data_IF_887937902147
#
_entry.id   IF_887937902147
#
_cell.length_a   1.000
_cell.length_b   1.000
_cell.length_c   1.000
_cell.angle_alpha   90.00
_cell.angle_beta   90.00
_cell.angle_gamma   90.00
#
_symmetry.space_group_name_H-M   'P 1'
#
loop_
_entity.id
_entity.type
_entity.pdbx_description
1 polymer ?
#
# COMPACT_ATOMS: atom_id res chain seq x y z
N UNK A 1 -25.21 22.14 1.32
CA UNK A 1 -24.49 20.77 1.49
C UNK A 1 -24.34 21.22 -0.21
N UNK A 2 -23.04 20.93 -1.06
CA UNK A 2 -22.62 20.91 -2.02
C UNK A 2 -23.22 19.31 -3.01
N UNK A 3 -23.31 19.09 -4.34
CA UNK A 3 -22.92 17.86 -4.86
C UNK A 3 -21.92 17.05 -4.63
N UNK A 4 -20.76 17.72 -4.32
CA UNK A 4 -19.39 16.56 -3.90
C UNK A 4 -19.35 16.35 -2.73
N UNK A 5 -19.52 17.34 -1.68
CA UNK A 5 -20.41 16.83 -0.32
C UNK A 5 -21.07 16.11 0.10
N UNK A 6 -22.15 15.90 -0.73
CA UNK A 6 -22.78 14.88 -0.65
C UNK A 6 -22.37 13.21 -1.19
N UNK A 7 -21.38 13.74 -2.45
CA UNK A 7 -20.86 12.25 -3.15
C UNK A 7 -19.61 12.04 -2.06
N UNK A 8 -18.97 12.56 -1.15
CA UNK A 8 -17.94 11.98 -0.61
C UNK A 8 -18.60 11.44 0.81
N UNK A 9 -19.76 11.79 1.34
CA UNK A 9 -20.21 10.89 2.72
C UNK A 9 -20.93 9.75 2.05
N UNK A 10 -21.20 9.77 0.84
CA UNK A 10 -21.97 8.10 0.11
C UNK A 10 -20.68 7.51 -0.06
N UNK A 11 -19.34 8.26 -0.44
CA UNK A 11 -18.50 7.44 -0.58
C UNK A 11 -17.69 6.43 0.69
N UNK A 12 -17.84 7.32 1.85
CA UNK A 12 -17.10 7.14 3.39
C UNK A 12 -18.24 6.42 3.80
N UNK A 13 -19.63 6.74 4.02
CA UNK A 13 -20.28 5.84 4.89
C UNK A 13 -21.03 4.75 4.12
N UNK A 14 -21.78 4.78 3.05
CA UNK A 14 -22.15 3.45 1.96
C UNK A 14 -21.32 2.83 1.27
N UNK A 15 -20.09 3.41 0.58
CA UNK A 15 -19.28 2.47 -0.28
C UNK A 15 -18.30 1.59 1.09
N UNK A 16 -17.96 2.64 1.49
CA UNK A 16 -16.86 2.47 3.06
C UNK A 16 -15.41 2.49 2.15
N UNK A 17 -15.48 3.76 1.29
CA UNK A 17 -14.13 3.81 0.70
C UNK A 17 -12.71 4.31 1.83
N UNK A 18 -11.73 3.92 1.72
CA UNK A 18 -10.53 4.28 2.65
C UNK A 18 -10.27 5.95 2.39
N UNK A 19 -9.79 6.49 3.81
CA UNK A 19 -9.81 7.69 3.92
C UNK A 19 -9.13 8.53 2.87
N UNK A 20 -8.07 7.76 2.19
CA UNK A 20 -7.18 7.73 1.07
C UNK A 20 -7.90 8.23 0.26
N UNK A 21 -8.57 7.33 -0.25
CA UNK A 21 -9.54 7.39 -1.41
C UNK A 21 -10.38 8.34 -1.85
N UNK A 22 -10.99 8.61 -0.22
CA UNK A 22 -11.89 9.81 -0.12
C UNK A 22 -11.14 11.24 -0.15
N UNK A 23 -9.87 11.37 0.60
CA UNK A 23 -9.10 12.73 0.08
C UNK A 23 -9.03 12.68 -1.45
N UNK A 24 -8.60 11.65 -2.04
CA UNK A 24 -8.01 11.56 -3.34
C UNK A 24 -9.16 12.13 -4.47
N UNK A 25 -10.19 11.79 -4.15
CA UNK A 25 -11.19 12.01 -4.90
C UNK A 25 -12.25 13.20 -4.55
N UNK A 26 -12.03 14.24 -3.31
CA UNK A 26 -12.02 15.10 -3.36
C UNK A 26 -11.52 16.28 -3.83
N UNK A 27 -10.22 15.89 -4.02
CA UNK A 27 -9.04 17.13 -4.59
C UNK A 27 -9.18 16.30 -6.34
N UNK A 28 -9.32 15.52 -6.55
CA UNK A 28 -9.56 15.22 -8.24
C UNK A 28 -10.94 16.10 -8.68
N UNK A 29 -12.19 16.06 -7.87
CA UNK A 29 -13.26 16.73 -7.55
C UNK A 29 -13.04 18.62 -7.78
N UNK A 30 -12.48 19.05 -6.76
CA UNK A 30 -12.25 20.28 -6.65
C UNK A 30 -11.19 20.47 -8.21
N UNK A 31 -10.15 19.86 -8.17
CA UNK A 31 -9.26 20.12 -9.75
C UNK A 31 -10.27 20.55 -10.96
N UNK A 32 -11.37 19.64 -10.90
CA UNK A 32 -12.46 19.72 -11.74
C UNK A 32 -13.01 21.14 -11.73
N UNK A 33 -13.71 21.68 -10.66
CA UNK A 33 -14.37 22.55 -10.35
C UNK A 33 -13.86 24.08 -10.67
N UNK A 34 -12.38 23.93 -10.37
CA UNK A 34 -11.42 25.08 -10.98
C UNK A 34 -11.06 25.08 -12.02
N UNK A 35 -11.24 24.28 -12.56
CA UNK A 35 -10.91 24.16 -14.27
C UNK A 35 -12.29 24.54 -14.92
N UNK A 36 -13.44 24.49 -14.15
CA UNK A 36 -14.74 24.49 -14.86
C UNK A 36 -14.93 26.36 -14.26
N UNK A 37 -14.66 26.26 -13.48
CA UNK A 37 -14.61 28.26 -13.35
C UNK A 37 -13.58 29.04 -13.88
N UNK A 38 -12.69 28.49 -14.29
CA UNK A 38 -11.50 28.96 -15.22
C UNK A 38 -12.18 29.33 -16.73
N UNK A 39 -12.46 28.04 -17.47
CA UNK A 39 -13.14 27.91 -18.47
C UNK A 39 -14.40 27.92 -19.04
N UNK A 40 -15.33 28.08 -18.07
CA UNK A 40 -16.98 28.35 -18.25
C UNK A 40 -17.45 28.87 -17.35
N UNK A 41 -16.92 29.26 -16.57
CA UNK A 41 -17.44 30.76 -15.22
C UNK A 41 -18.27 30.00 -14.15
N UNK A 42 -18.46 28.32 -14.30
CA UNK A 42 -19.22 28.06 -13.34
C UNK A 42 -18.32 27.14 -12.68
N UNK A 43 -18.43 26.79 -11.23
CA UNK A 43 -18.34 25.92 -10.07
C UNK A 43 -19.31 24.56 -9.77
N UNK A 44 -20.14 24.72 -11.31
CA UNK A 44 -21.45 23.44 -10.95
C UNK A 44 -21.49 23.01 -11.90
N UNK A 45 -20.56 21.31 -11.35
CA UNK A 45 -20.31 20.14 -11.92
C UNK A 45 -21.43 19.57 -13.18
N UNK A 46 -22.49 20.19 -12.26
CA UNK A 46 -23.51 19.17 -13.36
C UNK A 46 -23.91 20.21 -14.54
N UNK A 47 -23.42 21.02 -14.72
CA UNK A 47 -23.24 21.65 -16.22
C UNK A 47 -22.67 21.48 -17.07
N UNK A 48 -21.52 20.47 -16.78
CA UNK A 48 -20.38 19.95 -17.49
C UNK A 48 -20.86 18.92 -18.28
N UNK A 49 -20.31 19.42 -20.06
CA UNK A 49 -21.02 18.16 -20.96
C UNK A 49 -18.96 17.84 -21.28
N UNK A 50 -19.70 16.49 -21.94
CA UNK A 50 -18.63 15.48 -22.16
C UNK A 50 -16.99 16.52 -23.18
N UNK A 51 -17.20 17.71 -23.65
CA UNK A 51 -16.41 18.47 -24.23
C UNK A 51 -15.54 19.15 -23.49
N UNK A 52 -16.75 19.46 -21.91
CA UNK A 52 -15.45 20.31 -21.10
C UNK A 52 -14.57 18.60 -20.13
N UNK A 53 -15.19 17.53 -20.41
CA UNK A 53 -14.29 16.55 -19.81
C UNK A 53 -12.83 16.15 -20.48
N UNK A 54 -13.11 16.32 -21.85
CA UNK A 54 -11.84 16.05 -22.74
C UNK A 54 -10.93 17.31 -22.84
N UNK A 55 -12.00 18.26 -22.77
CA UNK A 55 -11.07 19.62 -22.58
C UNK A 55 -9.67 19.97 -21.30
N UNK A 56 -10.52 19.32 -20.23
CA UNK A 56 -9.73 18.78 -19.05
C UNK A 56 -9.07 17.74 -19.14
N UNK A 57 -9.31 16.83 -19.52
CA UNK A 57 -7.65 16.07 -19.90
C UNK A 57 -6.90 16.25 -20.85
N UNK A 58 -7.03 17.18 -21.79
CA UNK A 58 -5.81 17.93 -22.50
C UNK A 58 -5.27 19.07 -21.48
N UNK A 59 -5.73 19.54 -20.95
CA UNK A 59 -5.55 20.87 -20.11
C UNK A 59 -4.24 20.06 -18.96
N UNK A 60 -4.75 19.02 -18.61
CA UNK A 60 -3.94 18.21 -17.67
C UNK A 60 -2.79 17.53 -18.39
N UNK A 61 -2.80 17.14 -19.65
CA UNK A 61 -1.64 16.44 -20.16
C UNK A 61 -0.93 17.45 -20.46
N UNK A 62 -1.16 19.11 -21.01
CA UNK A 62 -0.49 20.19 -21.45
C UNK A 62 0.43 20.38 -20.08
N UNK A 63 -0.07 20.29 -18.94
CA UNK A 63 0.23 20.70 -17.69
C UNK A 63 1.49 19.50 -17.24
N UNK A 64 1.92 18.79 -18.16
CA UNK A 64 2.99 17.35 -17.84
C UNK A 64 2.32 16.30 -16.57
N UNK A 65 0.93 16.68 -16.47
CA UNK A 65 0.30 15.37 -15.58
C UNK A 65 0.19 14.20 -16.06
N UNK A 66 1.05 13.15 -15.19
CA UNK A 66 1.07 11.26 -15.56
C UNK A 66 -0.19 10.64 -15.90
N UNK A 67 0.07 10.35 -17.39
CA UNK A 67 -1.33 9.82 -17.59
C UNK A 67 -1.92 8.90 -16.93
N UNK A 68 -1.10 8.36 -15.82
CA UNK A 68 -1.89 7.48 -14.95
C UNK A 68 -2.39 8.08 -13.62
N UNK A 69 -2.29 9.26 -13.17
CA UNK A 69 -3.21 10.51 -12.32
C UNK A 69 -4.21 11.06 -13.40
N UNK A 70 -3.93 11.17 -14.81
CA UNK A 70 -5.39 11.73 -15.67
C UNK A 70 -6.34 10.39 -15.25
N UNK A 71 -5.72 9.72 -15.32
CA UNK A 71 -7.07 8.46 -15.54
C UNK A 71 -7.39 8.40 -13.66
N UNK A 72 -6.59 8.01 -12.94
CA UNK A 72 -7.28 8.07 -11.72
C UNK A 72 -8.46 9.44 -11.40
N UNK A 73 -8.42 10.61 -12.14
CA UNK A 73 -8.84 11.82 -12.07
C UNK A 73 -10.58 11.69 -12.73
N UNK A 74 -10.25 10.74 -13.95
CA UNK A 74 -11.62 10.40 -14.68
C UNK A 74 -12.59 9.45 -14.13
N UNK A 75 -11.66 8.62 -13.17
CA UNK A 75 -12.17 7.41 -12.75
C UNK A 75 -12.82 7.70 -11.40
N UNK A 76 -12.25 9.25 -10.57
CA UNK A 76 -12.93 10.02 -9.62
C UNK A 76 -14.47 10.97 -10.26
N UNK A 77 -14.25 11.15 -11.32
CA UNK A 77 -15.15 12.28 -11.91
C UNK A 77 -16.04 10.96 -12.59
N UNK A 78 -16.30 9.80 -13.23
CA UNK A 78 -16.72 8.51 -13.39
C UNK A 78 -17.58 8.58 -12.17
N UNK A 79 -17.00 7.94 -10.84
CA UNK A 79 -17.92 7.53 -9.80
C UNK A 79 -18.57 8.97 -9.14
N UNK A 80 -18.28 10.02 -9.19
CA UNK A 80 -19.09 10.67 -9.29
C UNK A 80 -20.23 11.05 -10.00
N UNK A 81 -20.31 11.06 -11.45
CA UNK A 81 -21.28 11.72 -12.43
C UNK A 81 -22.38 10.20 -12.29
N UNK A 82 -21.82 9.00 -11.95
CA UNK A 82 -22.58 7.54 -12.37
C UNK A 82 -23.11 7.96 -10.38
N UNK A 83 -22.98 8.48 -9.06
CA UNK A 83 -23.72 8.81 -8.16
C UNK A 83 -24.73 9.97 -8.39
N UNK A 84 -24.53 10.92 -9.81
CA UNK A 84 -25.48 11.58 -9.90
C UNK A 84 -26.91 11.03 -10.48
N UNK A 85 -26.22 10.35 -11.47
CA UNK A 85 -27.25 9.43 -12.27
C UNK A 85 -28.02 8.85 -11.41
N UNK A 86 -27.65 7.72 -10.68
CA UNK A 86 -28.28 7.17 -9.36
C UNK A 86 -29.29 7.83 -8.58
N UNK A 87 -29.01 9.24 -8.23
CA UNK A 87 -29.99 9.93 -7.46
C UNK A 87 -30.58 10.75 -8.31
N UNK A 88 -30.96 10.76 -9.87
CA UNK A 88 -31.72 11.22 -10.54
C UNK A 88 -31.53 12.65 -10.17
N UNK A 89 -30.25 13.27 -10.21
CA UNK A 89 -29.85 14.34 -10.24
C UNK A 89 -29.63 14.72 -11.71
N UNK A 90 -28.79 13.70 -12.31
CA UNK A 90 -28.62 14.72 -14.10
C UNK A 90 -29.47 13.48 -14.46
N UNK A 91 -29.50 13.35 -16.14
CA UNK A 91 -30.39 12.27 -17.05
C UNK A 91 -29.37 11.59 -17.88
N UNK A 92 -28.74 11.88 -18.04
CA UNK A 92 -27.35 11.55 -19.01
C UNK A 92 -25.74 11.87 -17.75
N UNK A 93 -24.98 11.12 -18.68
CA UNK A 93 -23.36 11.60 -17.78
C UNK A 93 -22.66 11.91 -18.30
N UNK A 94 -21.76 13.00 -18.76
CA UNK A 94 -20.97 13.25 -19.19
C UNK A 94 -19.78 12.58 -19.61
N UNK A 95 -19.56 11.70 -18.66
CA UNK A 95 -18.65 10.61 -18.82
C UNK A 95 -18.84 9.71 -19.96
N UNK A 96 -19.73 9.94 -20.40
CA UNK A 96 -20.63 8.88 -21.69
C UNK A 96 -19.34 8.75 -22.59
N UNK A 97 -18.86 7.22 -23.35
CA UNK A 97 -17.92 7.56 -24.41
C UNK A 97 -16.23 7.88 -24.16
N UNK A 98 -16.36 8.68 -22.67
CA UNK A 98 -14.84 8.74 -22.19
C UNK A 98 -13.96 7.51 -22.07
N UNK A 99 -12.71 7.93 -23.00
CA UNK A 99 -12.04 6.59 -22.57
C UNK A 99 -10.78 6.64 -21.60
N UNK A 100 -10.10 5.89 -21.15
CA UNK A 100 -9.15 6.29 -20.30
C UNK A 100 -7.58 6.21 -21.41
N UNK A 101 -6.70 7.10 -20.77
CA UNK A 101 -5.73 7.08 -22.10
C UNK A 101 -4.35 5.76 -21.63
N UNK A 102 -4.72 5.57 -22.96
CA UNK A 102 -3.48 4.43 -23.24
C UNK A 102 -2.47 4.80 -22.49
N UNK A 103 -1.67 4.24 -21.68
CA UNK A 103 -0.65 3.90 -21.15
C UNK A 103 0.38 2.61 -20.73
N UNK A 104 1.85 2.72 -21.45
CA UNK A 104 2.28 0.86 -20.33
C UNK A 104 2.65 1.58 -19.53
N UNK A 105 2.10 0.92 -18.19
CA UNK A 105 3.35 0.88 -16.85
C UNK A 105 4.65 0.13 -17.06
N UNK A 106 5.78 1.64 -16.46
CA UNK A 106 7.44 0.47 -16.53
C UNK A 106 7.07 -0.58 -15.49
N UNK A 107 7.35 -1.60 -16.19
CA UNK A 107 7.26 -2.95 -15.17
C UNK A 107 8.53 -2.17 -13.93
N UNK A 108 7.98 -3.09 -13.09
CA UNK A 108 8.87 -2.81 -11.57
C UNK A 108 9.86 -4.03 -11.79
N UNK A 109 10.80 -4.09 -11.18
CA UNK A 109 11.93 -4.52 -11.47
C UNK A 109 12.32 -5.17 -9.74
N UNK A 110 11.99 -6.35 -9.24
CA UNK A 110 12.53 -6.83 -8.21
C UNK A 110 13.76 -6.33 -7.94
N UNK A 111 14.47 -5.92 -6.38
CA UNK A 111 15.59 -5.88 -6.18
C UNK A 111 16.04 -8.04 -6.21
N UNK A 112 17.44 -7.85 -6.72
CA UNK A 112 17.74 -9.66 -6.68
C UNK A 112 18.31 -9.84 -4.85
N UNK A 113 18.80 -10.92 -5.10
CA UNK A 113 19.42 -11.38 -3.83
C UNK A 113 20.32 -10.64 -3.17
N UNK A 114 21.35 -10.65 -4.59
CA UNK A 114 22.51 -9.98 -4.08
C UNK A 114 22.23 -8.54 -3.71
N UNK A 115 21.60 -7.99 -4.17
CA UNK A 115 21.22 -6.65 -3.33
C UNK A 115 20.28 -6.33 -2.08
N UNK A 116 20.14 -7.44 -1.89
CA UNK A 116 19.33 -8.07 -0.64
C UNK A 116 20.20 -8.41 0.66
N UNK A 117 21.46 -9.04 -0.29
CA UNK A 117 22.37 -9.25 0.70
C UNK A 117 23.61 -8.16 1.06
N UNK A 118 23.60 -7.77 -0.21
CA UNK A 118 24.70 -6.32 -0.05
C UNK A 118 24.03 -4.72 1.05
N UNK A 119 22.66 -5.43 1.32
CA UNK A 119 21.70 -4.21 1.79
C UNK A 119 21.84 -5.07 3.15
N UNK A 120 21.70 -5.71 3.52
CA UNK A 120 21.69 -6.42 5.01
C UNK A 120 23.53 -6.32 5.85
N UNK A 121 24.64 -6.17 4.76
CA UNK A 121 25.65 -6.05 5.35
C UNK A 121 26.26 -4.67 5.33
N UNK A 122 25.40 -3.39 4.63
CA UNK A 122 25.67 -2.13 5.16
C UNK A 122 25.96 -1.87 6.56
N UNK A 123 26.71 -0.98 6.81
CA UNK A 123 27.55 -0.70 8.30
C UNK A 123 26.88 0.16 8.53
N UNK A 124 26.04 1.42 7.95
CA UNK A 124 25.04 2.14 8.37
C UNK A 124 24.09 1.95 8.50
N UNK A 125 23.36 0.39 8.29
CA UNK A 125 21.88 0.05 8.62
C UNK A 125 22.22 -0.31 9.59
N UNK A 126 23.28 -1.38 9.92
CA UNK A 126 23.40 -2.24 11.02
C UNK A 126 23.61 -1.24 12.73
N UNK A 127 24.09 -0.25 12.33
CA UNK A 127 24.30 1.54 13.16
C UNK A 127 23.10 1.72 13.31
N UNK A 128 21.48 1.33 12.49
CA UNK A 128 20.15 1.94 12.83
C UNK A 128 19.30 1.05 13.22
N UNK A 129 19.50 -0.34 14.39
CA UNK A 129 18.41 -1.30 14.78
C UNK A 129 17.14 -0.98 13.89
N UNK A 130 16.99 -0.14 14.51
CA UNK A 130 15.00 -0.16 14.33
C UNK A 130 15.20 0.43 12.22
N UNK A 131 15.77 0.86 12.20
CA UNK A 131 15.97 0.91 10.37
C UNK A 131 16.33 -0.30 9.53
N UNK A 132 16.84 -0.79 10.11
CA UNK A 132 17.38 -2.84 9.88
C UNK A 132 16.29 -3.52 10.17
N UNK A 133 15.42 -3.29 11.41
CA UNK A 133 14.43 -4.13 11.54
C UNK A 133 13.07 -3.92 10.69
N UNK A 134 12.81 -2.38 10.73
CA UNK A 134 11.68 -2.28 9.76
C UNK A 134 11.62 -2.94 8.21
N UNK A 135 13.20 -2.99 7.48
CA UNK A 135 13.67 -3.30 6.63
C UNK A 135 13.52 -4.81 6.21
N UNK A 136 13.69 -5.30 7.15
CA UNK A 136 14.19 -6.91 7.59
C UNK A 136 12.57 -7.55 7.36
N UNK A 137 11.70 -6.74 8.41
CA UNK A 137 10.52 -7.12 8.43
C UNK A 137 9.27 -7.26 7.16
N UNK A 138 10.03 -5.79 6.39
CA UNK A 138 9.05 -5.88 5.47
C UNK A 138 9.45 -6.32 4.36
N UNK A 139 11.18 -6.97 4.19
CA UNK A 139 11.13 -7.87 3.13
C UNK A 139 10.96 -9.22 3.74
N UNK A 140 10.88 -9.89 4.74
CA UNK A 140 10.80 -11.50 5.05
C UNK A 140 9.10 -11.46 5.03
N UNK A 141 8.16 -10.67 5.17
CA UNK A 141 6.99 -10.76 5.25
C UNK A 141 6.24 -10.25 4.21
N UNK A 142 6.61 -9.78 3.43
CA UNK A 142 5.80 -8.45 2.17
C UNK A 142 4.66 -7.98 2.40
N UNK A 143 4.70 -7.34 4.20
CA UNK A 143 3.51 -6.26 4.41
C UNK A 143 3.31 -5.35 3.45
N UNK A 144 2.56 -4.52 4.02
CA UNK A 144 2.20 -3.72 3.63
C UNK A 144 2.82 -2.36 4.26
N UNK A 145 3.33 -1.05 3.90
CA UNK A 145 3.92 -0.26 4.83
C UNK A 145 3.44 0.16 6.00
N UNK A 146 1.78 0.39 5.50
CA UNK A 146 0.50 0.72 6.40
C UNK A 146 0.57 -0.14 7.25
N UNK A 147 0.34 -1.62 7.00
CA UNK A 147 0.32 -2.61 8.12
C UNK A 147 1.51 -2.78 9.11
N UNK A 148 2.47 -2.33 8.58
CA UNK A 148 3.72 -2.14 9.58
C UNK A 148 3.60 -1.38 10.55
N UNK A 149 3.04 -0.21 9.99
CA UNK A 149 3.08 0.87 10.74
C UNK A 149 1.99 0.78 11.96
N UNK A 150 1.29 -0.14 11.72
CA UNK A 150 -0.24 -0.13 12.41
C UNK A 150 -0.20 -1.49 12.81
N UNK A 151 1.23 -2.07 13.20
CA UNK A 151 0.85 -3.67 13.67
C UNK A 151 1.00 -3.05 15.01
N UNK A 152 0.06 -4.28 16.10
CA UNK A 152 -0.30 -4.28 17.77
C UNK A 152 1.00 -5.32 18.17
N UNK A 153 0.96 -4.45 19.54
CA UNK A 153 2.17 -5.68 20.48
C UNK A 153 1.34 -6.86 20.58
N UNK A 154 0.28 -6.69 20.81
CA UNK A 154 -0.44 -8.45 20.77
C UNK A 154 -0.40 -8.99 19.60
N UNK A 155 -0.30 -8.34 18.16
CA UNK A 155 -0.17 -8.93 16.94
C UNK A 155 1.10 -9.51 16.65
N UNK A 156 2.32 -9.59 17.52
CA UNK A 156 3.44 -10.18 17.58
C UNK A 156 3.85 -11.60 18.39
N UNK A 157 3.51 -12.72 17.40
CA UNK A 157 3.92 -13.57 18.64
C UNK A 157 5.61 -14.51 17.81
N UNK A 158 6.32 -14.12 18.83
CA UNK A 158 7.62 -14.50 18.70
C UNK A 158 8.08 -16.05 18.81
N UNK A 159 7.13 -16.49 19.87
CA UNK A 159 7.01 -17.74 20.22
C UNK A 159 6.72 -18.64 19.30
N UNK A 160 5.42 -18.36 18.44
CA UNK A 160 5.03 -19.02 17.47
C UNK A 160 5.12 -18.60 16.45
N UNK A 161 6.67 -17.85 15.86
CA UNK A 161 6.54 -17.46 14.69
C UNK A 161 6.21 -16.79 14.17
N UNK A 162 5.38 -15.88 14.40
CA UNK A 162 3.96 -14.95 13.16
C UNK A 162 3.61 -14.06 13.40
N UNK A 163 3.29 -13.21 12.56
CA UNK A 163 2.45 -11.97 12.78
C UNK A 163 0.50 -11.61 12.31
N UNK A 164 0.07 -11.42 13.02
CA UNK A 164 -1.06 -11.14 13.15
C UNK A 164 -0.89 -9.85 12.18
N UNK A 165 -1.47 -9.55 10.85
CA UNK A 165 -2.01 -8.07 10.21
C UNK A 165 -3.08 -8.08 9.92
N UNK A 166 -3.71 -6.71 9.76
CA UNK A 166 -4.84 -6.42 9.64
C UNK A 166 -4.95 -5.97 8.03
N UNK A 167 -5.70 -6.27 7.21
CA UNK A 167 -5.14 -5.37 5.92
C UNK A 167 -6.81 -5.07 5.80
N UNK A 168 -6.91 -4.30 4.41
CA UNK A 168 -8.32 -3.14 4.01
C UNK A 168 -9.42 -4.25 4.22
N UNK A 169 -9.94 -3.43 5.03
CA UNK A 169 -11.61 -3.83 4.96
C UNK A 169 -11.29 -4.65 6.34
N UNK A 170 -10.77 -4.43 7.29
CA UNK A 170 -10.24 -5.19 8.58
C UNK A 170 -10.09 -6.77 8.72
N UNK A 171 -9.68 -7.37 7.65
CA UNK A 171 -9.43 -8.51 7.13
C UNK A 171 -8.12 -8.84 8.12
N UNK A 172 -8.04 -9.81 8.70
CA UNK A 172 -6.75 -10.62 9.43
C UNK A 172 -6.13 -11.57 8.59
N UNK A 173 -5.16 -11.71 9.23
CA UNK A 173 -4.24 -13.15 8.59
C UNK A 173 -2.66 -12.99 9.10
N UNK A 174 -2.55 -14.10 9.34
CA UNK A 174 -1.33 -14.64 9.85
C UNK A 174 -0.54 -14.64 8.93
N UNK A 175 1.12 -13.95 8.90
CA UNK A 175 2.17 -14.29 8.11
C UNK A 175 3.41 -14.90 9.28
N UNK A 176 4.11 -15.62 8.49
CA UNK A 176 4.74 -16.46 9.69
C UNK A 176 6.30 -15.67 9.00
N UNK A 177 7.25 -15.67 10.25
CA UNK A 177 8.24 -15.38 9.97
C UNK A 177 9.66 -16.33 10.48
N UNK A 178 10.49 -15.66 10.24
CA UNK A 178 11.57 -16.90 10.33
C UNK A 178 12.57 -16.59 11.93
N UNK A 179 12.82 -17.86 12.20
CA UNK A 179 13.60 -17.86 13.80
C UNK A 179 14.32 -16.24 14.16
N UNK A 180 15.38 -16.09 13.06
CA UNK A 180 16.23 -14.68 13.39
C UNK A 180 15.40 -13.57 13.32
N UNK A 181 14.33 -13.64 12.17
CA UNK A 181 13.27 -12.16 12.82
C UNK A 181 12.50 -12.08 14.41
N UNK A 182 12.58 -13.47 14.35
CA UNK A 182 11.42 -13.37 15.36
C UNK A 182 12.79 -12.87 16.96
N UNK A 183 13.49 -13.47 17.06
CA UNK A 183 14.70 -13.00 18.04
C UNK A 183 14.99 -11.53 17.85
N UNK A 184 14.68 -11.21 16.64
CA UNK A 184 15.15 -9.53 16.37
C UNK A 184 14.07 -8.66 16.74
N UNK A 185 12.69 -9.57 16.24
CA UNK A 185 11.49 -8.65 17.36
C UNK A 185 11.20 -8.55 18.49
N UNK A 186 11.47 -9.94 19.50
CA UNK A 186 11.60 -9.90 20.72
C UNK A 186 12.44 -8.73 20.89
N UNK A 187 13.85 -9.28 21.01
CA UNK A 187 14.82 -8.24 21.61
C UNK A 187 14.31 -6.47 21.09
N UNK A 188 13.87 -5.77 20.17
CA UNK A 188 13.14 -5.03 20.16
C UNK A 188 12.23 -4.70 20.65
N UNK A 189 10.98 -5.67 21.24
CA UNK A 189 10.54 -5.48 22.11
C UNK A 189 10.25 -5.01 23.20
N UNK A 190 11.78 -5.87 23.76
CA UNK A 190 12.09 -5.24 25.09
C UNK A 190 13.53 -4.02 25.45
N UNK A 191 13.43 -3.45 24.26
CA UNK A 191 13.90 -2.11 24.16
C UNK A 191 13.22 -0.81 23.79
N UNK A 192 11.70 -1.12 22.85
CA UNK A 192 11.08 -0.24 22.74
C UNK A 192 11.00 0.62 23.81
N UNK A 193 10.52 2.03 23.26
CA UNK A 193 10.29 3.03 24.89
C UNK A 193 9.01 3.74 24.44
N UNK A 194 8.15 2.89 24.61
CA UNK A 194 6.76 3.91 23.39
C UNK A 194 6.37 5.16 24.63
N UNK A 195 5.84 6.49 24.28
CA UNK A 195 5.84 7.13 24.80
C UNK A 195 4.27 6.79 25.63
N UNK A 196 3.61 7.32 26.68
CA UNK A 196 2.13 7.57 27.14
C UNK A 196 1.26 7.03 25.79
N UNK A 197 -0.04 6.21 26.12
CA UNK A 197 -1.19 6.20 24.73
C UNK A 197 -0.49 5.51 23.32
N UNK A 198 0.84 5.10 23.17
CA UNK A 198 1.17 4.52 22.11
C UNK A 198 1.75 3.11 22.41
N UNK A 199 1.72 2.47 23.66
CA UNK A 199 1.66 1.57 23.97
C UNK A 199 1.32 -0.01 23.16
N UNK A 200 0.30 0.18 22.44
CA UNK A 200 -0.54 -0.45 21.40
C UNK A 200 0.55 -0.77 20.23
N UNK A 201 1.21 0.24 19.67
CA UNK A 201 2.08 0.04 18.47
C UNK A 201 3.21 -0.52 18.75
N UNK A 202 3.48 -1.76 18.07
CA UNK A 202 4.60 -2.79 18.09
C UNK A 202 5.91 -1.78 17.81
N UNK A 203 5.96 -0.59 16.71
CA UNK A 203 6.98 -0.11 16.23
C UNK A 203 6.50 1.20 16.44
N UNK A 204 7.82 1.65 17.28
CA UNK A 204 7.68 3.30 17.82
C UNK A 204 8.90 4.11 17.03
N UNK A 205 8.66 5.10 17.21
CA UNK A 205 9.66 6.22 16.75
C UNK A 205 10.87 6.79 17.73
N UNK A 206 12.06 6.94 17.63
CA UNK A 206 13.14 7.28 19.02
C UNK A 206 12.12 8.45 19.85
N UNK A 207 10.59 9.41 19.62
CA UNK A 207 10.40 9.78 20.72
C UNK A 207 9.36 8.77 21.30
N UNK A 208 8.94 7.38 21.07
CA UNK A 208 8.03 6.37 21.54
C UNK A 208 6.68 6.94 20.97
N UNK A 209 6.48 7.64 19.53
CA UNK A 209 5.45 8.25 19.36
C UNK A 209 5.32 6.62 18.01
N UNK A 210 3.96 6.20 17.31
CA UNK A 210 3.71 5.28 15.98
C UNK A 210 4.42 5.68 14.99
N UNK A 211 5.07 4.53 14.42
CA UNK A 211 5.86 4.80 13.30
C UNK A 211 4.94 5.64 12.21
N UNK A 212 5.35 6.88 11.07
CA UNK A 212 4.46 6.94 10.54
C UNK A 212 4.77 6.63 8.98
N UNK A 213 3.77 6.40 8.14
CA UNK A 213 4.20 6.29 6.79
C UNK A 213 5.34 6.80 5.60
N UNK A 214 5.58 7.92 6.41
CA UNK A 214 6.43 8.84 5.32
C UNK A 214 7.84 8.46 5.84
N UNK A 215 8.16 8.21 7.21
CA UNK A 215 9.20 7.66 8.05
C UNK A 215 9.92 6.57 7.33
N UNK A 216 8.70 5.52 7.32
CA UNK A 216 9.09 4.16 6.72
C UNK A 216 9.71 4.19 5.55
N UNK A 217 9.05 4.74 4.58
CA UNK A 217 9.29 5.17 3.23
C UNK A 217 10.63 5.73 3.20
N UNK A 218 10.76 6.95 3.80
CA UNK A 218 12.93 7.67 3.82
C UNK A 218 13.26 6.76 4.23
N UNK A 219 13.32 5.75 4.86
CA UNK A 219 14.43 4.52 5.74
C UNK A 219 14.40 3.47 4.69
N UNK A 220 13.45 3.33 3.83
CA UNK A 220 13.24 2.04 2.52
C UNK A 220 14.15 2.72 1.53
N UNK A 221 14.01 3.87 1.09
CA UNK A 221 14.25 4.63 -0.18
C UNK A 221 15.69 5.16 0.40
N UNK A 222 16.00 5.58 1.42
CA UNK A 222 17.49 5.74 1.67
C UNK A 222 18.75 4.74 1.93
N UNK A 223 18.09 3.53 2.20
CA UNK A 223 19.20 2.27 2.22
C UNK A 223 19.02 1.67 0.69
N UNK A 224 17.68 1.72 0.49
CA UNK A 224 17.69 0.79 -1.21
C UNK A 224 18.83 1.26 -2.44
N UNK A 225 18.77 3.09 -1.90
CA UNK A 225 19.59 3.93 -2.62
C UNK A 225 21.17 3.94 -2.79
N UNK A 226 21.45 3.26 -1.50
CA UNK A 226 23.27 2.70 -0.84
C UNK A 226 23.23 1.60 -2.15
N UNK A 227 22.63 0.71 -2.17
CA UNK A 227 22.85 -0.79 -3.04
C UNK A 227 22.41 -0.66 -4.37
N UNK A 228 21.84 -0.17 -4.87
CA UNK A 228 21.09 0.01 -6.26
C UNK A 228 20.70 1.42 -6.85
N UNK A 229 21.12 1.11 -7.91
CA UNK A 229 20.67 2.33 -9.01
C UNK A 229 19.63 2.43 -9.86
N UNK A 230 18.41 1.37 -9.03
CA UNK A 230 17.13 1.22 -9.67
C UNK A 230 16.39 3.01 -9.60
N UNK A 231 15.63 2.74 -10.17
CA UNK A 231 14.96 4.18 -10.13
C UNK A 231 13.49 4.19 -8.77
N UNK A 232 12.90 2.96 -8.71
CA UNK A 232 11.71 2.38 -7.62
C UNK A 232 12.69 2.05 -6.55
N UNK A 233 12.28 2.78 -5.67
CA UNK A 233 12.99 2.14 -4.38
C UNK A 233 11.75 2.78 -3.21
N UNK A 234 11.18 1.60 -3.27
CA UNK A 234 10.10 1.93 -1.86
C UNK A 234 9.80 0.48 -1.22
N UNK A 235 8.76 0.71 -0.39
CA UNK A 235 8.30 -0.31 0.44
C UNK A 235 7.73 -1.66 -0.11
N UNK A 236 6.97 -0.84 -1.57
CA UNK A 236 6.39 -1.54 -2.17
C UNK A 236 7.18 -2.71 -3.30
N UNK A 237 8.23 -2.04 -3.52
CA UNK A 237 9.64 -2.37 -4.11
C UNK A 237 9.83 -4.23 -3.10
N UNK A 238 10.06 -3.68 -2.12
CA UNK A 238 10.67 -4.72 -0.86
C UNK A 238 9.91 -6.13 -1.03
N UNK A 239 8.59 -5.80 -0.85
CA UNK A 239 7.09 -6.68 -1.20
C UNK A 239 7.05 -7.33 -2.45
N UNK A 240 7.40 -6.42 -3.47
CA UNK A 240 7.90 -7.17 -4.70
C UNK A 240 8.81 -8.46 -5.00
N UNK A 241 9.80 -7.81 -4.27
CA UNK A 241 11.46 -8.37 -4.15
C UNK A 241 10.70 -9.87 -3.46
N UNK A 242 9.84 -9.78 -2.41
CA UNK A 242 9.10 -10.66 -1.68
C UNK A 242 8.90 -11.94 -2.04
N UNK A 243 7.86 -11.61 -3.13
CA UNK A 243 7.06 -12.74 -3.90
C UNK A 243 7.85 -12.93 -5.00
N UNK A 244 8.34 -12.03 -5.96
CA UNK A 244 9.59 -12.71 -6.70
C UNK A 244 10.62 -14.02 -5.88
N UNK A 245 11.10 -13.50 -5.29
CA UNK A 245 12.39 -14.29 -4.49
C UNK A 245 11.50 -16.11 -3.92
N UNK A 246 9.80 -15.44 -3.50
CA UNK A 246 9.75 -16.75 -3.14
C UNK A 246 9.01 -17.83 -4.10
N UNK A 247 8.75 -17.31 -5.22
CA UNK A 247 7.94 -18.41 -6.19
C UNK A 247 9.56 -18.38 -7.10
N UNK A 248 10.58 -17.87 -7.47
CA UNK A 248 11.88 -18.04 -8.31
C UNK A 248 12.12 -19.46 -7.40
N UNK A 249 11.84 -19.37 -6.13
CA UNK A 249 12.75 -20.89 -4.97
C UNK A 249 11.75 -21.53 -5.02
N UNK A 250 10.19 -21.80 -5.92
CA UNK A 250 9.34 -22.65 -5.92
C UNK A 250 8.30 -22.76 -5.25
N UNK A 251 7.70 -21.43 -4.42
CA UNK A 251 6.81 -21.40 -3.79
C UNK A 251 5.41 -21.55 -4.57
N UNK A 252 4.24 -22.11 -4.50
CA UNK A 252 2.93 -22.12 -5.38
C UNK A 252 2.52 -20.86 -5.09
N UNK A 253 2.23 -20.21 -6.57
CA UNK A 253 1.58 -18.60 -6.52
C UNK A 253 0.40 -17.95 -5.40
N UNK A 254 -0.42 -19.39 -5.47
CA UNK A 254 -1.65 -19.32 -4.57
C UNK A 254 -1.26 -18.99 -3.17
N UNK A 255 -0.15 -19.88 -2.66
CA UNK A 255 0.59 -19.28 -1.21
C UNK A 255 0.99 -18.10 -1.29
N UNK A 256 1.68 -17.59 -2.31
CA UNK A 256 2.37 -16.17 -2.09
C UNK A 256 1.20 -15.33 -2.14
N UNK A 257 -0.05 -15.25 -3.31
CA UNK A 257 -0.91 -14.32 -2.60
C UNK A 257 -1.92 -14.49 -1.43
N UNK A 258 -1.97 -15.55 -0.76
CA UNK A 258 -2.51 -16.12 0.77
C UNK A 258 -1.17 -15.14 1.64
N UNK A 259 -0.20 -15.52 1.66
CA UNK A 259 1.05 -14.59 2.43
C UNK A 259 0.75 -12.81 2.28
N UNK A 260 0.92 -12.68 1.07
CA UNK A 260 0.17 -11.22 0.73
C UNK A 260 -1.48 -10.58 1.09
N UNK A 261 -2.03 -11.23 0.93
CA UNK A 261 -3.81 -11.23 1.34
C UNK A 261 -4.02 -9.78 0.13
N UNK A 262 -4.06 -10.73 -0.96
CA UNK A 262 -4.59 -10.35 -2.09
C UNK A 262 -6.11 -10.67 -1.78
N UNK A 263 -6.84 -9.24 -2.13
CA UNK A 263 -8.29 -9.83 -1.86
C UNK A 263 -8.94 -10.14 -3.04
N UNK A 264 -8.33 -11.09 -4.21
CA UNK A 264 -9.00 -11.43 -5.13
C UNK A 264 -9.71 -13.24 -4.99
N UNK A 265 -9.41 -13.55 -3.89
CA UNK A 265 -9.75 -14.63 -3.62
C UNK A 265 -10.42 -14.69 -2.04
N UNK A 266 -11.74 -14.21 -1.98
CA UNK A 266 -12.39 -13.32 -0.96
C UNK A 266 -13.36 -14.73 -0.52
N UNK A 267 -13.04 -15.54 0.44
CA UNK A 267 -13.56 -15.97 1.45
C UNK A 267 -12.97 -16.01 3.02
N UNK A 268 -13.38 -15.61 3.83
CA UNK A 268 -12.87 -15.69 5.37
C UNK A 268 -12.10 -16.63 5.34
N UNK A 269 -11.10 -16.83 4.62
CA UNK A 269 -10.36 -17.77 5.33
C UNK A 269 -10.16 -18.03 6.81
N UNK A 270 -10.65 -19.15 7.41
CA UNK A 270 -10.13 -19.51 9.18
C UNK A 270 -8.75 -19.84 8.87
N UNK A 271 -7.97 -19.42 9.43
CA UNK A 271 -6.41 -19.96 9.59
C UNK A 271 -6.61 -20.94 10.49
N UNK A 272 -6.70 -22.10 10.19
CA UNK A 272 -6.18 -23.75 10.86
C UNK A 272 -4.78 -23.73 11.34
N UNK A 273 -4.50 -24.58 12.33
CA UNK A 273 -3.17 -24.32 12.39
C UNK A 273 -2.17 -24.84 11.48
N UNK A 274 -3.13 -25.97 10.66
CA UNK A 274 -2.23 -26.72 9.83
C UNK A 274 -2.52 -26.01 8.61
N UNK A 275 -2.99 -25.05 8.06
CA UNK A 275 -2.59 -23.86 7.13
C UNK A 275 -1.29 -23.23 7.55
N UNK A 276 -1.52 -22.59 8.91
CA UNK A 276 -0.10 -21.95 9.28
C UNK A 276 1.32 -22.82 8.81
N UNK A 277 1.01 -23.72 9.61
CA UNK A 277 2.49 -24.88 9.58
C UNK A 277 2.79 -24.91 8.05
N UNK A 278 1.72 -25.20 7.33
CA UNK A 278 2.32 -25.32 5.77
C UNK A 278 2.82 -23.96 5.25
N UNK A 279 2.30 -22.73 5.55
CA UNK A 279 2.64 -21.54 5.07
C UNK A 279 3.98 -21.02 5.46
N UNK A 280 4.54 -21.60 7.35
CA UNK A 280 6.00 -21.57 7.45
C UNK A 280 7.11 -22.65 7.31
N UNK A 281 6.61 -23.88 6.58
CA UNK A 281 6.97 -24.52 4.96
C UNK A 281 7.58 -23.81 3.89
N UNK A 282 6.63 -23.51 3.35
CA UNK A 282 6.96 -22.93 2.49
C UNK A 282 7.44 -21.69 2.49
N UNK A 283 7.20 -20.51 3.74
CA UNK A 283 8.62 -19.35 3.75
C UNK A 283 9.92 -20.31 4.25
N UNK A 284 9.79 -21.15 4.90
CA UNK A 284 11.43 -21.59 5.46
C UNK A 284 12.09 -22.59 4.31
N UNK A 285 11.34 -23.41 3.43
CA UNK A 285 12.33 -23.85 1.87
C UNK A 285 12.42 -22.50 0.82
N UNK A 286 11.47 -21.79 0.70
CA UNK A 286 11.33 -20.71 -0.09
C UNK A 286 12.20 -18.91 -0.15
N UNK A 287 12.08 -18.62 1.03
CA UNK A 287 12.64 -17.33 1.01
C UNK A 287 13.74 -17.19 1.40
N UNK A 288 14.60 -16.54 0.64
CA UNK A 288 16.48 -16.10 0.77
C UNK A 288 16.63 -16.26 2.62
N UNK A 289 15.82 -15.56 3.24
CA UNK A 289 16.19 -15.16 4.67
C UNK A 289 15.68 -16.21 5.69
N UNK A 290 15.03 -17.31 5.34
CA UNK A 290 14.43 -18.56 5.97
C UNK A 290 15.18 -19.78 5.71
N UNK A 291 15.59 -19.83 4.52
CA UNK A 291 16.71 -20.99 4.61
C UNK A 291 17.83 -20.96 5.29
N UNK A 292 17.97 -22.48 6.10
CA UNK A 292 18.89 -22.54 6.56
C UNK A 292 20.18 -23.03 5.62
N UNK A 293 21.30 -21.45 5.78
CA UNK A 293 22.83 -22.11 4.75
C UNK A 293 23.34 -23.39 5.01
N UNK A 294 23.27 -24.18 4.76
CA UNK A 294 23.98 -25.44 4.58
C UNK A 294 25.36 -25.19 4.63
#
# INVERSE_FOLDING_TARGET
MTMINKFLEHIELEKRYSPHTVTSYKKDLQDFRLFLMETEGTEDLTLAHKRTVRNFMVHLSENHIAKRSINRKISSLRSFYLFLLKTNVLPTSPMDSIKSLKFYPQKQIAFSTDEMEALQHLKTLNENPLSALIIETLYQTGIRKAELCNLLTTHVDTAGKELKITGKGNKERLVPISEALADRLQNYSKLRRPATGNEQWFFVNKKGAKLGEKFVYSVVNKYLSMVSTKQKKSPHILRHSFATHVLENGAEISKVKELLGHSSLASTQVYTNANIEKLKEVLNRAHPRAMKKN
#
